data_IF_056415409602
#
_entry.id   IF_056415409602
#
_cell.length_a   1.000
_cell.length_b   1.000
_cell.length_c   1.000
_cell.angle_alpha   90.00
_cell.angle_beta   90.00
_cell.angle_gamma   90.00
#
_symmetry.space_group_name_H-M   'P 1'
#
loop_
_entity.id
_entity.type
_entity.pdbx_description
1 polymer ?
#
# COMPACT_ATOMS: atom_id res chain seq x y z
N UNK A 1 7.12 5.31 -29.97
CA UNK A 1 7.52 3.96 -28.94
C UNK A 1 9.11 3.70 -28.21
N UNK A 2 9.99 4.25 -28.84
CA UNK A 2 11.21 4.34 -28.86
C UNK A 2 11.36 4.49 -27.54
N UNK A 3 11.38 5.96 -27.06
CA UNK A 3 11.83 6.31 -25.97
C UNK A 3 11.07 5.90 -24.27
N UNK A 4 10.23 5.52 -24.66
CA UNK A 4 9.01 4.59 -23.56
C UNK A 4 10.26 3.00 -23.41
N UNK A 5 10.13 2.50 -24.58
CA UNK A 5 11.27 1.12 -24.65
C UNK A 5 12.76 1.38 -23.78
N UNK A 6 13.62 2.54 -24.09
CA UNK A 6 14.73 2.92 -23.97
C UNK A 6 14.13 3.33 -21.83
N UNK A 7 13.58 3.65 -21.48
CA UNK A 7 13.50 4.27 -20.41
C UNK A 7 12.97 2.59 -19.71
N UNK A 8 12.05 1.46 -20.35
CA UNK A 8 12.23 0.49 -19.84
C UNK A 8 13.55 -0.19 -19.27
N UNK A 9 14.50 -0.20 -19.89
CA UNK A 9 15.81 -0.69 -20.03
C UNK A 9 16.53 0.27 -19.05
N UNK A 10 16.05 0.97 -19.03
CA UNK A 10 17.18 2.36 -18.03
C UNK A 10 16.67 1.51 -16.83
N UNK A 11 15.75 1.92 -16.25
CA UNK A 11 14.69 1.06 -15.01
C UNK A 11 14.74 -0.65 -14.29
N UNK A 12 15.35 -0.95 -15.42
CA UNK A 12 14.99 -2.93 -15.92
C UNK A 12 16.01 -3.28 -14.79
N UNK A 13 17.48 -2.13 -14.35
CA UNK A 13 18.54 -2.71 -13.35
C UNK A 13 18.33 -2.28 -12.12
N UNK A 14 17.50 -2.02 -11.54
CA UNK A 14 16.84 -1.82 -9.99
C UNK A 14 16.25 -3.12 -9.56
N UNK A 15 16.88 -3.05 -8.36
CA UNK A 15 16.62 -4.45 -8.50
C UNK A 15 15.68 -4.86 -6.60
N UNK A 16 16.15 -3.52 -6.48
CA UNK A 16 15.48 -3.03 -4.78
C UNK A 16 13.85 -2.08 -5.08
N UNK A 17 13.19 -2.19 -6.63
CA UNK A 17 11.61 -2.12 -6.44
C UNK A 17 11.47 -1.88 -7.64
N UNK A 18 10.01 -2.14 -8.36
CA UNK A 18 9.57 -2.29 -9.41
C UNK A 18 8.85 -0.87 -10.03
N UNK A 19 9.73 -0.77 -11.46
CA UNK A 19 9.39 0.78 -11.66
C UNK A 19 8.28 0.59 -13.12
N UNK A 20 7.34 1.41 -13.67
CA UNK A 20 5.97 1.24 -13.97
C UNK A 20 6.49 2.40 -15.33
N UNK A 21 6.62 2.18 -16.69
CA UNK A 21 6.54 3.27 -17.76
C UNK A 21 5.01 3.36 -17.82
N UNK A 22 3.99 3.83 -17.85
CA UNK A 22 3.07 4.51 -18.28
C UNK A 22 2.35 5.85 -18.78
N UNK A 23 2.55 5.56 -20.25
CA UNK A 23 2.17 6.89 -20.99
C UNK A 23 0.77 7.38 -20.34
N UNK A 24 0.54 8.86 -20.54
CA UNK A 24 -0.87 9.24 -20.12
C UNK A 24 -1.81 8.97 -21.63
N UNK A 25 -3.22 9.18 -20.70
CA UNK A 25 -3.89 8.61 -21.96
C UNK A 25 -4.04 9.78 -22.75
N UNK A 26 -4.83 9.43 -24.09
CA UNK A 26 -5.09 9.84 -25.23
C UNK A 26 -6.37 11.20 -24.83
N UNK A 27 -6.72 10.94 -23.98
CA UNK A 27 -8.39 11.80 -23.48
C UNK A 27 -7.72 12.45 -22.58
N UNK A 28 -7.57 13.44 -21.96
CA UNK A 28 -7.40 14.12 -20.60
C UNK A 28 -8.64 14.03 -19.82
N UNK A 29 -8.64 13.66 -18.63
CA UNK A 29 -9.59 13.46 -17.86
C UNK A 29 -9.99 12.15 -17.30
N UNK A 30 -9.64 10.93 -18.14
CA UNK A 30 -10.27 9.43 -17.92
C UNK A 30 -9.35 9.13 -17.27
N UNK A 31 -8.03 8.92 -16.63
CA UNK A 31 -7.47 8.64 -15.68
C UNK A 31 -6.12 9.20 -16.02
N UNK A 32 -4.92 8.09 -15.29
CA UNK A 32 -3.62 8.65 -14.99
C UNK A 32 -3.02 8.03 -15.90
N UNK A 33 -3.40 6.90 -16.74
CA UNK A 33 -2.73 5.67 -17.72
C UNK A 33 -3.43 5.35 -18.40
N UNK A 34 -2.92 4.97 -19.58
CA UNK A 34 -3.87 4.28 -21.39
C UNK A 34 -3.63 2.49 -20.85
N UNK A 35 -4.48 2.25 -21.50
CA UNK A 35 -4.90 0.80 -21.18
C UNK A 35 -6.02 0.15 -20.78
N UNK A 36 -6.27 -0.74 -19.50
CA UNK A 36 -7.50 -1.36 -19.39
C UNK A 36 -7.69 -0.88 -17.92
N UNK A 37 -8.59 -1.40 -16.79
CA UNK A 37 -8.65 -1.65 -15.63
C UNK A 37 -9.42 -2.46 -15.46
N UNK A 38 -8.91 -3.81 -14.49
CA UNK A 38 -10.40 -4.49 -14.23
C UNK A 38 -9.86 -4.47 -12.56
N UNK A 39 -10.96 -5.17 -11.72
CA UNK A 39 -11.05 -5.78 -10.58
C UNK A 39 -11.21 -7.16 -10.45
N UNK A 40 -10.41 -8.12 -9.40
CA UNK A 40 -10.76 -9.21 -9.02
C UNK A 40 -11.61 -8.69 -7.70
N UNK A 41 -13.11 -9.70 -7.49
CA UNK A 41 -13.53 -9.66 -6.88
C UNK A 41 -13.48 -10.77 -5.95
N UNK A 42 -13.08 -11.10 -4.73
CA UNK A 42 -13.85 -12.29 -3.83
C UNK A 42 -15.40 -11.90 -3.49
N UNK A 43 -16.48 -12.71 -3.88
CA UNK A 43 -17.67 -12.77 -4.11
C UNK A 43 -17.88 -13.70 -3.07
N UNK A 44 -17.51 -14.79 -2.98
CA UNK A 44 -17.91 -15.94 -1.82
C UNK A 44 -16.90 -15.99 -0.41
N UNK A 45 -16.33 -14.92 -0.29
CA UNK A 45 -15.85 -14.45 0.96
C UNK A 45 -14.52 -15.88 1.27
N UNK A 46 -13.89 -16.35 0.41
CA UNK A 46 -12.57 -16.69 0.24
C UNK A 46 -11.52 -16.29 1.39
N UNK A 47 -11.45 -14.67 1.82
CA UNK A 47 -10.53 -14.51 2.34
C UNK A 47 -9.38 -13.85 1.55
N UNK A 48 -8.28 -13.13 2.35
CA UNK A 48 -7.04 -11.86 1.43
C UNK A 48 -6.37 -12.76 1.08
N UNK A 49 -5.90 -13.95 1.25
CA UNK A 49 -4.58 -14.57 0.86
C UNK A 49 -4.92 -15.39 -0.02
N UNK A 50 -6.50 -15.72 -0.11
CA UNK A 50 -7.04 -17.00 -1.86
C UNK A 50 -7.15 -15.55 -2.56
N UNK A 51 -7.44 -14.15 -2.43
CA UNK A 51 -7.52 -13.39 -3.56
C UNK A 51 -6.32 -13.03 -4.05
N UNK A 52 -5.43 -12.65 -2.95
CA UNK A 52 -4.09 -12.38 -3.51
C UNK A 52 -3.41 -13.46 -4.24
N UNK A 53 -3.13 -14.84 -4.16
CA UNK A 53 -2.94 -15.76 -4.90
C UNK A 53 -3.63 -16.41 -6.14
N UNK A 54 -4.73 -15.59 -6.19
CA UNK A 54 -6.27 -15.38 -7.93
C UNK A 54 -5.33 -14.48 -8.79
N UNK A 55 -5.01 -13.01 -7.88
CA UNK A 55 -4.42 -12.10 -8.29
C UNK A 55 -3.53 -11.92 -9.27
N UNK A 56 -2.35 -12.75 -7.64
CA UNK A 56 -0.94 -13.16 -8.49
C UNK A 56 -0.59 -13.97 -9.90
N UNK A 57 -1.64 -15.20 -9.83
CA UNK A 57 -1.61 -15.88 -10.85
C UNK A 57 -2.07 -15.49 -12.26
N UNK A 58 -3.35 -14.50 -11.99
CA UNK A 58 -4.23 -13.74 -13.11
C UNK A 58 -2.60 -13.35 -13.84
N UNK A 59 -1.87 -12.07 -13.19
CA UNK A 59 -1.11 -11.11 -13.07
C UNK A 59 -0.10 -12.01 -14.37
N UNK A 60 0.60 -13.33 -13.63
CA UNK A 60 1.67 -13.98 -14.37
C UNK A 60 1.31 -14.23 -15.57
N UNK A 61 0.32 -15.12 -15.28
CA UNK A 61 -0.10 -15.61 -16.67
C UNK A 61 -0.57 -14.57 -17.62
N UNK A 62 -1.02 -13.58 -17.42
CA UNK A 62 -1.68 -12.33 -18.39
C UNK A 62 -0.29 -11.70 -18.95
N UNK A 63 0.98 -11.60 -18.44
CA UNK A 63 2.18 -11.43 -18.81
C UNK A 63 2.93 -12.00 -19.96
N UNK A 64 2.14 -13.19 -19.65
CA UNK A 64 2.83 -14.13 -20.37
C UNK A 64 1.80 -14.09 -21.81
N UNK A 65 0.83 -13.19 -21.95
CA UNK A 65 0.04 -13.64 -23.08
C UNK A 65 0.60 -12.73 -24.15
N UNK A 66 0.50 -12.97 -25.39
CA UNK A 66 0.77 -12.05 -26.50
C UNK A 66 -0.32 -10.56 -26.50
N UNK A 67 0.08 -9.69 -27.07
CA UNK A 67 -0.72 -8.77 -26.81
C UNK A 67 -1.13 -7.91 -25.68
N UNK A 68 -0.64 -8.47 -24.91
CA UNK A 68 -1.02 -7.68 -22.75
C UNK A 68 0.71 -7.52 -23.05
N UNK A 69 0.92 -6.39 -21.98
CA UNK A 69 2.25 -5.90 -21.82
C UNK A 69 2.04 -5.11 -20.72
N UNK A 70 2.87 -5.41 -19.62
CA UNK A 70 3.37 -5.15 -18.48
C UNK A 70 2.22 -5.15 -17.34
N UNK A 71 1.50 -5.73 -17.05
CA UNK A 71 0.04 -6.10 -16.29
C UNK A 71 0.47 -6.32 -14.87
N UNK A 72 -0.24 -5.35 -14.12
CA UNK A 72 0.37 -5.44 -12.81
C UNK A 72 -0.79 -5.33 -12.01
N UNK A 73 -0.61 -5.30 -10.52
CA UNK A 73 -1.61 -5.23 -9.28
C UNK A 73 -1.35 -4.35 -8.18
N UNK A 74 -1.58 -3.80 -7.76
CA UNK A 74 -1.29 -2.81 -6.57
C UNK A 74 -1.36 -3.24 -4.96
N UNK A 75 -2.27 -4.61 -5.28
CA UNK A 75 -3.07 -5.27 -4.21
C UNK A 75 -1.86 -6.14 -3.79
N UNK A 76 -1.51 -6.23 -2.33
CA UNK A 76 -0.46 -6.84 -2.09
C UNK A 76 -0.61 -6.90 -0.33
N UNK A 77 -0.27 -8.69 0.03
CA UNK A 77 -0.65 -8.47 1.59
C UNK A 77 0.33 -8.82 2.31
N UNK A 78 1.77 -9.07 2.03
CA UNK A 78 3.13 -9.17 2.38
C UNK A 78 3.41 -8.10 3.05
N UNK A 79 3.11 -6.90 3.01
CA UNK A 79 3.51 -5.82 4.14
C UNK A 79 3.83 -5.96 4.99
N UNK A 80 5.35 -6.08 6.12
CA UNK A 80 5.85 -6.53 7.09
C UNK A 80 4.97 -5.63 7.98
N UNK A 81 4.51 -6.73 8.81
CA UNK A 81 3.49 -5.66 10.54
C UNK A 81 4.11 -5.99 11.43
N UNK A 82 3.86 -5.30 12.57
CA UNK A 82 4.55 -5.20 13.78
C UNK A 82 3.32 -5.88 14.50
N UNK A 83 3.22 -6.76 15.49
CA UNK A 83 2.21 -7.49 16.13
C UNK A 83 2.41 -7.31 17.42
N UNK A 84 2.12 -5.86 18.54
CA UNK A 84 2.32 -5.94 19.82
C UNK A 84 1.42 -7.09 20.50
N UNK A 85 1.81 -7.67 21.35
CA UNK A 85 1.34 -8.51 22.11
C UNK A 85 1.36 -8.20 23.62
N UNK A 86 0.32 -7.60 24.59
CA UNK A 86 -0.16 -6.82 25.53
C UNK A 86 -0.39 -8.08 26.42
N UNK A 87 0.34 -8.14 27.38
CA UNK A 87 0.12 -9.22 28.63
C UNK A 87 -0.80 -8.25 29.83
N UNK A 88 -1.81 -8.69 29.80
CA UNK A 88 -3.05 -7.91 30.72
C UNK A 88 -3.04 -8.79 32.23
N UNK A 89 -2.72 -9.97 32.20
CA UNK A 89 -2.90 -10.11 33.51
C UNK A 89 -1.60 -9.79 34.14
N UNK A 90 -0.14 -9.92 33.88
CA UNK A 90 0.65 -9.36 34.35
C UNK A 90 0.82 -7.41 34.61
N UNK A 91 -0.31 -6.54 33.39
CA UNK A 91 0.22 -5.41 33.44
C UNK A 91 -0.74 -5.05 34.86
N UNK A 92 -2.10 -6.08 35.29
CA UNK A 92 -3.04 -5.53 36.55
C UNK A 92 -2.37 -6.12 37.27
N UNK A 93 -1.22 -7.44 37.66
CA UNK A 93 -0.28 -7.87 39.09
C UNK A 93 0.36 -6.58 39.09
N UNK A 94 0.66 -6.23 38.16
CA UNK A 94 1.83 -4.88 38.75
C UNK A 94 1.00 -3.19 38.71
N UNK A 95 -0.35 -3.64 39.08
CA UNK A 95 -1.28 -1.81 38.92
C UNK A 95 -0.99 -1.12 37.77
N UNK A 96 -0.95 -1.55 36.70
CA UNK A 96 -0.78 -1.13 35.29
C UNK A 96 -1.66 -0.91 34.57
N UNK A 97 -2.75 0.50 34.64
CA UNK A 97 -3.79 0.06 33.99
C UNK A 97 -3.29 0.03 32.18
N UNK A 98 -4.77 -0.63 31.81
CA UNK A 98 -4.20 -1.36 30.22
C UNK A 98 -4.35 0.18 29.08
N UNK A 99 -5.02 1.12 29.78
CA UNK A 99 -5.09 2.51 28.70
C UNK A 99 -4.29 3.65 28.31
N UNK A 100 -3.73 2.96 30.24
CA UNK A 100 -1.91 4.07 29.67
C UNK A 100 -0.96 3.14 28.81
N UNK A 101 -1.20 1.60 28.70
CA UNK A 101 -0.21 1.15 27.63
C UNK A 101 -0.25 1.10 26.40
N UNK A 102 -1.43 1.07 25.67
CA UNK A 102 -2.09 1.89 24.71
C UNK A 102 -2.15 2.86 24.54
N UNK A 103 -2.09 4.35 25.03
CA UNK A 103 -1.71 5.57 25.21
C UNK A 103 -0.47 5.78 24.55
N UNK A 104 0.82 5.06 25.56
CA UNK A 104 2.05 5.55 25.20
C UNK A 104 2.10 4.89 23.78
N UNK A 105 1.83 3.64 23.48
CA UNK A 105 1.53 3.48 21.95
C UNK A 105 1.33 4.01 20.75
N UNK A 106 0.40 4.51 21.13
CA UNK A 106 0.09 5.62 20.49
C UNK A 106 0.54 7.08 20.17
N UNK A 107 1.41 7.52 21.52
CA UNK A 107 1.94 8.54 21.72
C UNK A 107 3.72 8.45 20.92
N UNK A 108 4.05 7.11 20.77
CA UNK A 108 4.96 6.78 20.32
C UNK A 108 5.81 6.27 19.55
N UNK A 109 4.59 5.14 18.81
CA UNK A 109 4.26 4.84 17.32
C UNK A 109 3.63 5.49 16.22
N UNK A 110 2.88 6.64 16.89
CA UNK A 110 1.90 7.31 15.75
C UNK A 110 2.06 8.54 16.01
N UNK A 111 0.73 9.43 15.73
CA UNK A 111 1.20 10.87 16.46
C UNK A 111 -0.43 11.35 16.93
N UNK A 112 -0.27 11.99 17.78
CA UNK A 112 -1.50 12.89 18.73
C UNK A 112 -1.29 14.12 18.76
N UNK A 113 -2.66 14.07 18.24
CA UNK A 113 -3.14 15.69 18.25
C UNK A 113 -3.65 16.08 19.78
N UNK A 114 -3.07 16.36 20.44
CA UNK A 114 -2.88 17.73 21.90
C UNK A 114 -4.22 18.46 21.28
N UNK A 115 -3.80 19.59 20.71
CA UNK A 115 -4.22 21.12 20.29
C UNK A 115 -4.02 21.91 19.22
N UNK A 116 -4.78 22.77 18.64
CA UNK A 116 -3.80 23.72 18.05
C UNK A 116 -3.01 24.95 18.56
N UNK A 117 -1.74 25.86 17.94
CA UNK A 117 -1.21 26.53 18.13
C UNK A 117 -0.76 27.70 17.00
N UNK A 118 -1.63 28.69 17.68
CA UNK A 118 -0.91 29.82 16.01
C UNK A 118 0.50 30.20 16.29
N UNK A 119 0.99 30.07 15.09
CA UNK A 119 2.97 30.70 15.03
C UNK A 119 2.69 31.86 13.01
N UNK A 120 2.88 33.00 13.77
CA UNK A 120 3.08 34.16 12.51
C UNK A 120 1.69 34.18 12.10
N UNK A 121 0.31 33.96 12.49
CA UNK A 121 -1.08 34.30 12.35
C UNK A 121 -1.49 33.18 11.22
N UNK A 122 -0.63 32.06 11.26
CA UNK A 122 -0.92 30.30 10.96
C UNK A 122 -1.38 29.68 11.90
N UNK A 123 -2.61 28.87 11.96
CA UNK A 123 -2.64 27.70 12.41
C UNK A 123 -2.34 26.17 12.95
N UNK A 124 -1.35 25.85 13.54
CA UNK A 124 -0.99 24.52 13.50
C UNK A 124 -0.97 23.47 14.25
N UNK A 125 -1.41 22.29 14.02
CA UNK A 125 -2.28 21.01 14.98
C UNK A 125 -0.31 21.21 15.71
N UNK A 126 -0.43 21.00 16.55
CA UNK A 126 0.46 19.97 18.05
C UNK A 126 -0.17 18.97 18.14
#
# INVERSE_FOLDING_TARGET
>A
NEIINDLRREVAVVNEAEVFIIPPPPVRGIGRGGGYKMYVQDQGGAGVDALNQVTERMVAQANQQPGLVQVFSNFRISVPQIYANVDRTKAQMLDIPISNIFEALEVYLGSVYVNDFNFLGRTYRV
#
